data_IF_403686687381
#
_entry.id   IF_403686687381
#
_cell.length_a   1.000
_cell.length_b   1.000
_cell.length_c   1.000
_cell.angle_alpha   90.00
_cell.angle_beta   90.00
_cell.angle_gamma   90.00
#
_symmetry.space_group_name_H-M   'P 1'
#
loop_
_entity.id
_entity.type
_entity.pdbx_description
1 polymer ?
#
# COMPACT_ATOMS: atom_id res chain seq x y z
N UNK A 1 10.31 7.28 -16.07
CA UNK A 1 8.91 7.10 -15.43
C UNK A 1 8.51 8.68 -14.96
N UNK A 2 7.69 9.18 -15.01
CA UNK A 2 7.44 10.17 -14.20
C UNK A 2 6.81 10.12 -12.67
N UNK A 3 6.24 8.82 -12.85
CA UNK A 3 5.55 8.26 -11.71
C UNK A 3 6.49 7.59 -10.25
N UNK A 4 7.45 7.01 -11.23
CA UNK A 4 8.79 6.53 -10.29
C UNK A 4 9.49 7.48 -10.10
N UNK A 5 10.11 8.68 -10.66
CA UNK A 5 11.08 9.55 -10.50
C UNK A 5 10.84 10.60 -9.03
N UNK A 6 9.20 10.44 -8.84
CA UNK A 6 9.21 11.60 -7.61
C UNK A 6 9.38 10.62 -6.34
N UNK A 7 9.53 9.55 -6.42
CA UNK A 7 10.58 8.66 -5.03
C UNK A 7 11.91 9.03 -5.35
N UNK A 8 12.65 9.58 -6.18
CA UNK A 8 14.12 10.00 -6.38
C UNK A 8 14.00 11.36 -6.51
N UNK A 9 13.12 11.95 -5.32
CA UNK A 9 13.68 13.35 -5.15
C UNK A 9 13.75 14.29 -5.85
N UNK A 10 13.37 14.32 -7.07
CA UNK A 10 13.44 15.17 -8.35
C UNK A 10 12.71 15.72 -8.53
N UNK A 11 12.44 17.17 -9.07
CA UNK A 11 11.39 18.31 -9.49
C UNK A 11 10.67 18.03 -9.88
N UNK A 12 9.51 16.78 -9.54
CA UNK A 12 8.61 16.43 -10.42
C UNK A 12 7.09 17.43 -10.22
N UNK A 13 6.76 18.16 -9.27
CA UNK A 13 5.79 18.73 -8.91
C UNK A 13 5.33 19.58 -10.10
N UNK A 14 6.60 20.38 -10.56
CA UNK A 14 6.01 20.76 -11.78
C UNK A 14 5.35 20.31 -13.29
N UNK A 15 5.94 19.45 -13.26
CA UNK A 15 5.23 18.23 -14.17
C UNK A 15 3.81 17.30 -14.00
N UNK A 16 3.71 17.37 -12.73
CA UNK A 16 2.29 16.95 -11.83
C UNK A 16 1.34 18.10 -12.16
N UNK A 17 1.77 19.23 -11.41
CA UNK A 17 0.97 20.25 -11.95
C UNK A 17 -0.10 20.49 -13.43
N UNK A 18 0.73 20.42 -14.56
CA UNK A 18 0.87 20.83 -15.83
C UNK A 18 -0.27 19.55 -16.07
N UNK A 19 0.30 18.05 -15.72
CA UNK A 19 -0.61 16.97 -15.70
C UNK A 19 -2.02 17.18 -15.46
N UNK A 20 -2.57 17.56 -14.40
CA UNK A 20 -3.82 18.42 -13.29
C UNK A 20 -4.34 19.12 -14.31
N UNK A 21 -3.44 20.11 -14.91
CA UNK A 21 -4.48 20.91 -15.37
C UNK A 21 -5.01 20.47 -16.92
N UNK A 22 -4.03 19.67 -17.15
CA UNK A 22 -4.64 18.97 -18.82
C UNK A 22 -5.41 18.08 -18.36
N UNK A 23 -5.80 17.03 -17.41
CA UNK A 23 -6.81 16.26 -17.14
C UNK A 23 -8.14 17.00 -16.48
N UNK A 24 -7.96 18.17 -16.49
CA UNK A 24 -9.08 18.70 -16.48
C UNK A 24 -9.68 19.41 -17.04
N UNK A 25 -8.85 20.07 -18.60
CA UNK A 25 -9.43 20.20 -19.41
C UNK A 25 -10.36 18.97 -20.34
N UNK A 26 -9.30 17.84 -20.37
CA UNK A 26 -9.87 16.54 -20.67
C UNK A 26 -10.87 15.71 -20.20
N UNK A 27 -11.56 16.65 -19.04
CA UNK A 27 -12.57 16.13 -18.18
C UNK A 27 -12.00 14.40 -17.21
N UNK A 28 -10.78 14.40 -16.78
CA UNK A 28 -9.93 13.32 -16.70
C UNK A 28 -9.96 13.53 -14.94
N UNK A 29 -10.57 12.59 -14.02
CA UNK A 29 -9.95 12.48 -13.00
C UNK A 29 -8.89 12.12 -12.56
N UNK A 30 -7.70 12.10 -12.08
CA UNK A 30 -6.37 11.94 -11.47
C UNK A 30 -6.78 11.43 -10.43
N UNK A 31 -7.10 10.24 -9.97
CA UNK A 31 -7.10 9.94 -8.40
C UNK A 31 -5.33 9.26 -8.43
N UNK A 32 -4.95 10.49 -7.65
CA UNK A 32 -3.72 9.56 -6.56
C UNK A 32 -4.31 8.20 -6.17
N UNK A 33 -3.73 7.02 -6.88
CA UNK A 33 -3.65 5.59 -6.36
C UNK A 33 -3.36 5.53 -4.93
N UNK A 34 -3.21 6.47 -3.53
CA UNK A 34 -3.75 6.07 -2.48
C UNK A 34 -4.89 5.79 -2.55
N UNK A 35 -5.77 5.14 -2.48
CA UNK A 35 -7.31 4.67 -2.75
C UNK A 35 -7.31 4.59 -1.26
N UNK A 36 -7.55 5.73 -0.39
CA UNK A 36 -8.17 6.09 0.91
C UNK A 36 -9.50 5.23 1.39
N UNK A 37 -9.74 4.19 0.43
CA UNK A 37 -10.07 2.56 0.81
C UNK A 37 -9.83 1.68 2.12
N UNK A 38 -8.36 2.27 2.85
CA UNK A 38 -7.53 1.90 3.31
C UNK A 38 -8.46 2.41 5.01
N UNK A 39 -8.78 3.39 5.15
CA UNK A 39 -8.90 3.91 6.59
C UNK A 39 -10.32 3.15 7.19
N UNK A 40 -10.76 2.43 6.58
CA UNK A 40 -11.98 1.50 7.89
C UNK A 40 -11.53 -0.26 8.32
N UNK A 41 -10.49 -0.33 7.10
CA UNK A 41 -9.48 -1.68 7.32
C UNK A 41 -8.75 -1.89 7.77
N UNK A 42 -7.65 -0.56 7.97
CA UNK A 42 -6.39 -0.16 8.32
C UNK A 42 -6.37 -0.90 9.66
N UNK A 43 -6.81 -0.61 10.51
CA UNK A 43 -6.55 -1.28 12.36
C UNK A 43 -6.88 -2.38 12.22
N UNK A 44 -7.74 -3.42 11.02
CA UNK A 44 -8.01 -4.69 11.18
C UNK A 44 -6.92 -5.29 10.50
N UNK A 45 -6.07 -4.67 9.04
CA UNK A 45 -4.73 -5.11 9.01
C UNK A 45 -3.87 -5.05 10.04
N UNK A 46 -3.20 -4.14 10.45
CA UNK A 46 -2.30 -3.54 11.30
C UNK A 46 -2.43 -4.53 13.16
N UNK A 47 -3.92 -5.11 13.61
CA UNK A 47 -4.16 -6.03 14.54
C UNK A 47 -3.64 -7.38 13.61
N UNK A 48 -3.91 -7.79 12.17
CA UNK A 48 -3.54 -9.19 12.05
C UNK A 48 -1.89 -9.31 11.68
N UNK A 49 -1.66 -7.97 11.48
CA UNK A 49 0.26 -8.20 11.41
C UNK A 49 0.66 -8.62 12.49
N UNK A 50 0.43 -7.95 13.82
CA UNK A 50 0.97 -8.22 14.75
C UNK A 50 0.90 -9.26 15.25
N UNK A 51 -0.50 -9.82 15.29
CA UNK A 51 -0.54 -11.36 15.38
C UNK A 51 -0.08 -12.14 14.68
N UNK A 52 0.36 -12.34 13.22
CA UNK A 52 1.52 -12.78 12.26
C UNK A 52 2.71 -13.11 13.18
N UNK A 53 2.96 -12.02 13.16
CA UNK A 53 4.40 -11.58 14.35
C UNK A 53 4.37 -12.45 15.46
N UNK A 54 3.28 -12.64 16.35
CA UNK A 54 3.19 -13.02 17.85
C UNK A 54 3.29 -14.69 17.16
N UNK A 55 2.99 -14.53 16.35
CA UNK A 55 3.10 -16.41 15.67
C UNK A 55 4.25 -16.70 15.23
N UNK A 56 4.95 -16.11 14.60
CA UNK A 56 6.27 -16.04 13.99
C UNK A 56 7.34 -16.50 15.68
N UNK A 57 6.68 -15.21 16.24
CA UNK A 57 7.63 -15.71 17.61
C UNK A 57 7.60 -16.52 18.52
N UNK A 58 6.64 -17.32 17.99
CA UNK A 58 6.02 -18.81 19.34
C UNK A 58 6.39 -20.08 17.96
N UNK A 59 6.98 -19.61 16.87
CA UNK A 59 7.28 -20.42 15.28
C UNK A 59 6.45 -21.28 14.94
N UNK A 60 5.23 -20.70 15.11
CA UNK A 60 3.71 -21.33 14.52
C UNK A 60 3.76 -20.29 12.94
N UNK A 61 4.92 -21.33 12.24
CA UNK A 61 5.08 -20.64 10.93
C UNK A 61 3.64 -20.69 9.62
N UNK A 62 3.22 -22.07 10.04
CA UNK A 62 1.75 -22.13 9.05
C UNK A 62 0.77 -21.31 9.42
N UNK A 63 0.39 -20.92 10.69
CA UNK A 63 -0.34 -19.44 10.72
C UNK A 63 -0.33 -18.81 10.83
N UNK A 64 0.81 -18.22 10.72
CA UNK A 64 1.62 -17.15 10.20
C UNK A 64 1.00 -17.05 8.74
N UNK A 65 1.64 -18.08 7.60
CA UNK A 65 1.83 -18.09 6.64
C UNK A 65 -0.28 -17.93 6.07
N UNK A 66 -0.58 -18.53 6.55
CA UNK A 66 -2.68 -18.73 6.85
C UNK A 66 -3.25 -17.46 6.67
N UNK A 67 -2.20 -16.43 7.46
CA UNK A 67 -2.85 -14.95 8.05
C UNK A 67 -2.27 -13.83 6.69
N UNK A 68 -1.09 -14.34 6.27
CA UNK A 68 -0.39 -13.57 4.91
C UNK A 68 -1.68 -13.82 3.37
N UNK A 69 -2.00 -15.60 3.68
CA UNK A 69 -2.39 -15.90 2.07
C UNK A 69 -4.30 -15.01 2.36
N UNK A 70 -4.41 -15.17 2.96
CA UNK A 70 -6.07 -14.67 3.74
C UNK A 70 -6.00 -13.74 2.82
N UNK A 71 -4.74 -12.53 3.78
CA UNK A 71 -4.79 -11.14 3.63
C UNK A 71 -4.81 -10.66 1.60
N UNK A 72 -3.84 -12.20 1.45
CA UNK A 72 -3.53 -11.77 -0.18
C UNK A 72 -5.14 -11.90 -1.02
N UNK A 73 -5.79 -13.28 -0.73
CA UNK A 73 -6.55 -13.76 -1.22
C UNK A 73 -8.21 -12.23 -1.22
N UNK A 74 -7.88 -11.57 -0.09
CA UNK A 74 -9.06 -10.11 0.22
C UNK A 74 -8.08 -8.87 -0.72
N UNK A 75 -7.09 -9.19 -1.19
CA UNK A 75 -6.57 -7.89 -1.91
C UNK A 75 -5.66 -7.13 -1.13
N UNK A 76 -5.13 -7.65 -0.22
CA UNK A 76 -4.19 -7.15 0.94
C UNK A 76 -3.16 -7.76 0.61
N UNK A 77 -2.00 -7.30 -0.02
CA UNK A 77 -0.58 -7.44 -0.40
C UNK A 77 0.24 -6.92 1.10
N UNK A 78 0.85 -8.05 1.61
CA UNK A 78 2.10 -7.56 2.48
C UNK A 78 3.37 -8.09 2.19
N UNK A 79 4.07 -6.57 2.23
CA UNK A 79 5.44 -6.53 2.42
C UNK A 79 6.44 -6.12 3.35
N UNK A 80 7.11 -7.15 3.68
CA UNK A 80 8.11 -6.80 4.84
C UNK A 80 9.34 -6.24 4.72
N UNK A 81 9.52 -4.72 5.42
CA UNK A 81 10.33 -4.05 5.45
C UNK A 81 12.12 -4.22 6.43
N UNK A 82 12.63 -3.96 6.45
CA UNK A 82 13.68 -3.41 7.74
C UNK A 82 12.76 -2.52 8.91
N UNK A 83 12.18 -2.11 8.57
CA UNK A 83 11.33 -1.03 9.08
C UNK A 83 9.70 -1.74 10.02
N UNK A 84 9.41 -2.95 9.38
CA UNK A 84 8.12 -3.22 9.16
C UNK A 84 7.44 -4.13 8.77
N UNK A 85 6.18 -4.48 8.54
CA UNK A 85 5.40 -4.66 7.63
C UNK A 85 4.49 -3.35 6.53
N UNK A 86 4.73 -3.21 5.55
CA UNK A 86 3.92 -2.50 5.02
C UNK A 86 3.11 -3.27 4.34
N UNK A 87 1.97 -2.81 4.06
CA UNK A 87 0.54 -3.45 3.46
C UNK A 87 -0.14 -2.32 2.17
N UNK A 88 -0.52 -3.20 1.32
CA UNK A 88 -0.94 -2.39 -0.24
C UNK A 88 -2.18 -2.92 -0.77
N UNK A 89 -3.31 -2.55 -1.04
CA UNK A 89 -4.49 -2.31 -1.70
C UNK A 89 -3.89 -3.08 -2.92
N UNK A 90 -4.43 -4.44 -2.99
CA UNK A 90 -3.49 -4.76 -5.00
C UNK A 90 -5.38 -4.36 -6.05
#
# INVERSE_FOLDING_TARGET
>A
DINRESSSGLNVIKAQNILAELSGVLGLTLSNGNSDSGGDIAPFVEMLITVRSQLREVKQFDLADNIRDKLFQQGISLEDTEVGTVWRLS
#
